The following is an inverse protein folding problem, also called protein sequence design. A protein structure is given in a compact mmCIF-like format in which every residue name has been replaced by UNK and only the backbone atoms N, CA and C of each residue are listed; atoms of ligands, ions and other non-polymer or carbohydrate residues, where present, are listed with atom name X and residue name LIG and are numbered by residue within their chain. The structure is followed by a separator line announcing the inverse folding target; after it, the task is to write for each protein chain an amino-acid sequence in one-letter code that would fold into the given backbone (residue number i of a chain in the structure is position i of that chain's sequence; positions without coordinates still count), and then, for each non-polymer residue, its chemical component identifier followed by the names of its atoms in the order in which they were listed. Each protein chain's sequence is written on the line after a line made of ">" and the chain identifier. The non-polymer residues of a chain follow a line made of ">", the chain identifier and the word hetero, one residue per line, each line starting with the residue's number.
data_IF_086508920770
#
_entry.id   IF_086508920770
#
_cell.length_a   1.000
_cell.length_b   1.000
_cell.length_c   1.000
_cell.angle_alpha   90.00
_cell.angle_beta   90.00
_cell.angle_gamma   90.00
#
_symmetry.space_group_name_H-M   'P 1'
#
loop_
_entity.id
_entity.type
_entity.pdbx_description
1 polymer ?
#
# COMPACT_ATOMS: atom_id res chain seq x y z
N UNK A 1 2.96 -23.67 24.80
CA UNK A 1 1.90 -23.63 24.12
C UNK A 1 2.21 -23.07 23.03
N UNK A 2 2.00 -23.95 22.32
CA UNK A 2 2.46 -23.71 20.99
C UNK A 2 1.48 -22.93 20.10
N UNK A 3 1.57 -21.76 19.53
CA UNK A 3 0.65 -20.38 18.65
C UNK A 3 0.28 -21.55 17.40
N UNK A 4 -1.24 -21.59 17.34
CA UNK A 4 -1.31 -21.70 16.04
C UNK A 4 -0.98 -21.04 14.64
N UNK A 5 -0.69 -22.35 13.37
CA UNK A 5 0.13 -22.07 12.65
C UNK A 5 0.16 -20.44 11.98
N UNK A 6 -1.40 -20.23 11.97
CA UNK A 6 -1.35 -18.60 11.12
C UNK A 6 -0.81 -17.99 12.41
N UNK A 7 -0.91 -17.70 13.46
CA UNK A 7 -0.40 -16.75 14.27
C UNK A 7 1.00 -16.83 14.73
N UNK A 8 1.81 -17.84 14.67
CA UNK A 8 2.74 -18.15 14.36
C UNK A 8 3.67 -17.51 13.41
N UNK A 9 3.27 -17.56 11.73
CA UNK A 9 3.65 -16.88 10.54
C UNK A 9 3.63 -15.85 11.06
N UNK A 10 2.26 -14.68 11.29
CA UNK A 10 2.05 -13.44 11.38
C UNK A 10 3.19 -12.69 12.53
N UNK A 11 3.58 -13.53 13.48
CA UNK A 11 4.48 -13.14 14.12
C UNK A 11 5.97 -13.02 13.69
N UNK A 12 6.50 -14.33 13.16
CA UNK A 12 7.59 -14.55 12.70
C UNK A 12 8.17 -14.35 11.66
N UNK A 13 7.43 -14.49 10.38
CA UNK A 13 7.28 -14.60 8.96
C UNK A 13 6.77 -13.43 8.63
N UNK A 14 5.52 -12.40 8.78
CA UNK A 14 4.41 -11.99 7.99
C UNK A 14 5.15 -10.62 7.71
N UNK A 15 6.13 -10.18 8.52
CA UNK A 15 6.75 -8.42 8.49
C UNK A 15 7.72 -8.79 7.02
N UNK A 16 8.27 -10.04 6.90
CA UNK A 16 9.06 -10.20 5.41
C UNK A 16 8.01 -10.35 4.17
N UNK A 17 6.66 -10.18 4.00
CA UNK A 17 5.86 -10.28 3.13
C UNK A 17 6.13 -9.03 2.11
N UNK A 18 5.84 -9.44 0.91
CA UNK A 18 6.68 -8.09 -0.18
C UNK A 18 5.45 -7.15 -0.52
N UNK A 19 4.35 -7.70 -0.19
CA UNK A 19 3.19 -6.62 -0.60
C UNK A 19 1.85 -6.73 -0.07
N UNK A 20 0.92 -6.17 0.48
CA UNK A 20 -0.25 -6.83 1.08
C UNK A 20 -1.05 -7.47 -0.04
N UNK A 21 -0.87 -7.72 -0.73
CA UNK A 21 -1.86 -8.68 -1.73
C UNK A 21 -1.25 -10.24 -1.43
N UNK A 22 -0.07 -10.21 -1.25
CA UNK A 22 0.76 -11.31 -0.85
C UNK A 22 0.31 -11.60 0.73
N UNK A 23 0.73 -10.88 1.23
CA UNK A 23 0.04 -11.00 2.89
C UNK A 23 -1.18 -11.58 2.79
N UNK A 24 -2.42 -11.30 2.18
CA UNK A 24 -3.74 -11.29 2.08
C UNK A 24 -3.80 -13.08 1.74
N UNK A 25 -3.23 -13.05 0.67
CA UNK A 25 -3.41 -14.82 0.27
C UNK A 25 -2.59 -15.46 0.74
N UNK A 26 -1.22 -15.75 1.53
CA UNK A 26 -0.59 -16.36 2.13
C UNK A 26 -1.67 -16.58 3.61
N UNK A 27 -2.03 -15.36 4.69
CA UNK A 27 -2.79 -15.41 5.75
C UNK A 27 -3.78 -16.06 5.34
N UNK A 28 -4.27 -16.30 4.47
CA UNK A 28 -5.96 -16.49 4.00
C UNK A 28 -5.69 -17.87 3.80
N UNK A 29 -5.13 -18.14 2.85
CA UNK A 29 -3.94 -19.72 2.71
C UNK A 29 -4.09 -20.66 3.58
N UNK A 30 -3.60 -19.58 4.63
CA UNK A 30 -3.02 -20.80 6.79
C UNK A 30 -4.00 -20.74 7.67
N UNK A 31 -5.31 -19.59 7.10
CA UNK A 31 -6.05 -19.86 7.65
C UNK A 31 -7.59 -20.61 7.25
N UNK A 32 -7.76 -21.19 6.04
CA UNK A 32 -7.49 -22.31 5.66
C UNK A 32 -7.72 -23.56 6.04
N UNK A 33 -6.09 -23.89 5.95
CA UNK A 33 -5.19 -24.45 6.17
C UNK A 33 -5.72 -25.24 7.61
N UNK A 34 -6.04 -23.98 8.56
CA UNK A 34 -6.33 -24.38 9.73
C UNK A 34 -7.61 -24.86 9.96
N UNK A 35 -8.35 -24.95 9.01
CA UNK A 35 -9.99 -25.71 8.88
C UNK A 35 -11.20 -24.20 9.18
N UNK A 36 -10.22 -22.78 8.79
CA UNK A 36 -11.87 -21.99 8.45
C UNK A 36 -12.22 -22.40 7.38
N UNK A 37 -13.85 -21.97 7.35
CA UNK A 37 -14.35 -22.26 6.34
C UNK A 37 -14.91 -21.09 5.13
N UNK A 38 -13.61 -20.32 4.58
CA UNK A 38 -12.87 -19.43 4.27
C UNK A 38 -13.81 -19.24 2.60
N UNK A 39 -14.29 -18.22 2.47
CA UNK A 39 -15.32 -18.04 0.36
C UNK A 39 -13.97 -17.25 0.57
N UNK A 40 -13.37 -15.80 1.11
CA UNK A 40 -12.45 -15.09 0.50
C UNK A 40 -12.18 -13.89 1.68
N UNK A 41 -11.08 -12.96 1.20
CA UNK A 41 -10.90 -12.28 2.31
C UNK A 41 -10.87 -10.94 1.71
N UNK A 42 -10.52 -9.56 2.78
CA UNK A 42 -10.28 -8.21 2.15
C UNK A 42 -9.59 -7.52 3.00
N UNK A 43 -8.20 -6.96 2.31
CA UNK A 43 -7.54 -5.53 3.26
C UNK A 43 -7.63 -4.81 2.43
N UNK A 44 -8.43 -3.96 3.33
CA UNK A 44 -7.99 -2.28 3.16
C UNK A 44 -7.22 -1.46 4.01
N UNK A 45 -6.13 -0.80 2.97
CA UNK A 45 -5.44 0.45 3.57
C UNK A 45 -5.15 1.56 2.95
N UNK A 46 -5.45 2.69 4.20
CA UNK A 46 -4.91 3.88 4.09
C UNK A 46 -4.20 4.33 3.63
N UNK A 47 -4.08 5.16 2.17
CA UNK A 47 -2.94 5.53 1.34
C UNK A 47 -2.53 6.91 1.54
N UNK A 48 -1.65 8.30 1.57
CA UNK A 48 -1.54 9.00 1.72
C UNK A 48 -1.27 9.84 0.34
N UNK A 49 -2.46 9.65 -0.66
CA UNK A 49 -2.45 9.92 -2.24
C UNK A 49 -3.30 11.08 -2.51
N UNK A 50 -2.98 12.31 -3.05
CA UNK A 50 -4.31 13.52 -3.04
C UNK A 50 -5.84 13.01 -4.01
N UNK A 51 -5.72 11.72 -4.93
CA UNK A 51 -6.55 11.47 -5.60
C UNK A 51 -7.53 9.93 -4.41
N UNK A 52 -6.36 9.41 -4.39
CA UNK A 52 -6.38 7.75 -3.91
C UNK A 52 -6.75 7.57 -2.01
N UNK A 53 -7.81 7.32 -1.78
CA UNK A 53 -7.81 7.61 -0.02
C UNK A 53 -7.56 6.36 0.53
N UNK A 54 -7.81 4.99 -0.19
CA UNK A 54 -7.85 3.53 0.00
C UNK A 54 -7.29 3.20 -1.12
N UNK A 55 -6.47 1.96 -0.90
CA UNK A 55 -6.53 0.65 -1.74
C UNK A 55 -7.02 -0.55 -0.54
N UNK A 56 -7.67 -1.29 -1.59
CA UNK A 56 -8.34 -2.45 -1.10
C UNK A 56 -7.88 -3.97 -1.91
N UNK A 57 -7.42 -5.01 -1.22
CA UNK A 57 -6.90 -5.93 -1.72
C UNK A 57 -8.07 -7.26 -1.44
N UNK A 58 -8.91 -7.59 -2.45
CA UNK A 58 -9.86 -8.42 -2.44
C UNK A 58 -9.24 -10.19 -2.89
N UNK A 59 -9.00 -11.33 -2.00
CA UNK A 59 -8.79 -12.69 -2.11
C UNK A 59 -10.02 -13.60 -1.71
N UNK A 60 -9.80 -14.13 -3.36
CA UNK A 60 -11.03 -15.38 -3.11
C UNK A 60 -10.07 -16.59 -3.07
N UNK A 61 -10.63 -17.44 -2.27
CA UNK A 61 -10.08 -18.90 -1.46
C UNK A 61 -10.26 -19.82 -2.79
N UNK A 62 -11.40 -19.76 -3.40
CA UNK A 62 -11.22 -20.72 -4.47
C UNK A 62 -10.16 -20.94 -5.40
N UNK A 63 -9.95 -19.91 -6.02
CA UNK A 63 -8.61 -19.57 -6.97
C UNK A 63 -7.63 -19.08 -6.46
N UNK A 64 -7.34 -18.69 -5.21
CA UNK A 64 -6.28 -17.74 -4.54
C UNK A 64 -5.69 -16.70 -5.22
N UNK A 65 -6.61 -16.24 -6.13
CA UNK A 65 -6.19 -14.46 -6.95
C UNK A 65 -7.03 -13.94 -5.84
N UNK A 66 -5.88 -12.81 -5.74
CA UNK A 66 -6.23 -11.57 -5.26
C UNK A 66 -6.37 -10.62 -6.55
N UNK A 67 -7.42 -9.04 -6.41
CA UNK A 67 -7.48 -8.03 -7.15
C UNK A 67 -7.46 -7.05 -6.48
N UNK A 68 -7.03 -5.84 -7.03
CA UNK A 68 -7.06 -4.53 -6.04
C UNK A 68 -8.19 -3.58 -6.61
N UNK A 69 -8.57 -2.98 -5.49
CA UNK A 69 -9.82 -2.19 -5.98
C UNK A 69 -9.32 -0.65 -5.42
N UNK A 70 -9.19 0.57 -5.54
CA UNK A 70 -9.01 1.86 -5.14
C UNK A 70 -10.39 2.40 -4.92
N UNK A 71 -10.04 3.24 -3.54
CA UNK A 71 -11.36 4.22 -3.28
C UNK A 71 -10.81 5.16 -3.15
N UNK A 72 -11.36 6.31 -3.90
CA UNK A 72 -11.10 7.68 -4.15
C UNK A 72 -11.45 8.45 -3.26
N UNK A 73 -11.03 9.82 -2.78
CA UNK A 73 -11.60 10.42 -1.63
C UNK A 73 -12.81 10.96 -2.13
N UNK A 74 -13.49 10.97 -0.67
CA UNK A 74 -15.28 11.10 -0.27
C UNK A 74 -16.09 10.52 -0.73
N UNK A 75 -15.70 8.69 -0.79
CA UNK A 75 -16.15 7.50 -0.68
C UNK A 75 -15.98 7.06 0.45
N UNK A 76 -17.43 6.45 1.47
CA UNK A 76 -17.50 6.04 2.11
C UNK A 76 -16.08 5.03 2.82
N UNK A 77 -15.66 4.62 3.87
CA UNK A 77 -14.70 3.95 4.38
C UNK A 77 -15.08 2.70 4.38
N UNK A 78 -14.49 1.93 3.48
CA UNK A 78 -14.37 0.51 3.83
C UNK A 78 -15.39 -0.38 2.68
N UNK A 79 -16.91 0.73 1.84
CA UNK A 79 -17.76 -0.22 1.35
C UNK A 79 -17.50 -0.92 0.43
N UNK A 80 -16.00 -1.05 -0.69
CA UNK A 80 -16.00 -1.71 -1.60
C UNK A 80 -15.58 -3.08 -1.63
N UNK A 81 -14.65 -3.63 0.05
CA UNK A 81 -14.18 -4.69 0.68
C UNK A 81 -15.54 -5.28 1.54
N UNK A 82 -16.20 -4.47 1.97
CA UNK A 82 -17.65 -5.04 2.42
C UNK A 82 -18.38 -6.15 1.60
N UNK A 83 -18.75 -4.46 0.68
CA UNK A 83 -20.10 -5.51 -0.27
C UNK A 83 -19.56 -6.50 -0.90
N UNK A 84 -18.41 -6.68 -1.57
CA UNK A 84 -17.44 -8.00 -1.99
C UNK A 84 -17.31 -8.82 -1.25
N UNK A 85 -17.29 -8.91 0.69
CA UNK A 85 -16.89 -9.66 1.01
C UNK A 85 -18.54 -10.77 1.01
N UNK A 86 -19.73 -9.07 1.61
CA UNK A 86 -21.18 -9.92 1.55
C UNK A 86 -21.66 -10.64 0.23
N UNK A 87 -20.78 -10.62 -1.18
CA UNK A 87 -20.96 -11.12 -2.19
C UNK A 87 -21.00 -12.22 -2.28
N UNK A 88 -20.20 -13.06 -1.12
CA UNK A 88 -19.52 -14.16 -0.98
C UNK A 88 -20.36 -14.80 0.26
N UNK A 89 -20.56 -14.35 1.29
CA UNK A 89 -21.19 -14.94 2.53
C UNK A 89 -21.28 -14.20 3.85
N UNK A 90 -21.24 -15.05 4.72
CA UNK A 90 -21.36 -14.10 5.96
C UNK A 90 -19.55 -13.66 6.16
N UNK A 91 -20.11 -12.33 7.06
CA UNK A 91 -18.78 -11.71 6.91
C UNK A 91 -18.60 -11.28 8.53
N UNK A 92 -17.07 -11.61 9.11
CA UNK A 92 -16.54 -11.02 9.94
C UNK A 92 -15.30 -10.58 9.43
N UNK A 93 -15.10 -8.79 10.38
CA UNK A 93 -14.73 -7.94 9.64
C UNK A 93 -14.04 -7.12 11.20
N UNK A 94 -12.71 -6.44 11.19
CA UNK A 94 -12.32 -6.18 12.46
C UNK A 94 -11.45 -4.80 11.93
N UNK A 95 -11.65 -3.63 12.28
CA UNK A 95 -10.25 -2.73 12.12
C UNK A 95 -9.13 -3.04 12.99
N UNK A 96 -8.18 -3.15 12.36
CA UNK A 96 -6.84 -3.00 13.01
C UNK A 96 -6.39 -1.81 13.82
N UNK A 97 -5.65 -2.06 14.87
CA UNK A 97 -5.20 -0.54 15.68
C UNK A 97 -6.54 0.08 16.01
N UNK A 98 -6.52 1.21 16.67
CA UNK A 98 -7.42 1.95 18.01
C UNK A 98 -7.27 3.31 17.01
N UNK A 99 -6.51 3.62 15.47
CA UNK A 99 -6.99 4.63 14.31
C UNK A 99 -8.13 4.71 13.32
N UNK A 100 -8.96 5.72 13.47
CA UNK A 100 -10.04 5.76 12.88
C UNK A 100 -9.35 5.37 11.01
N UNK A 101 -8.50 5.76 10.78
CA UNK A 101 -7.64 5.32 9.58
C UNK A 101 -7.27 3.90 9.39
N UNK A 102 -7.11 3.25 10.73
CA UNK A 102 -6.40 2.18 10.65
C UNK A 102 -6.97 0.71 9.20
N UNK A 103 -5.61 -0.27 9.08
CA UNK A 103 -6.31 -1.05 8.51
C UNK A 103 -7.65 -1.64 8.58
N UNK A 104 -8.14 -2.32 7.70
CA UNK A 104 -9.35 -3.16 8.08
C UNK A 104 -9.18 -4.59 6.89
N UNK A 105 -9.44 -5.61 8.12
CA UNK A 105 -9.01 -6.75 7.44
C UNK A 105 -10.53 -7.50 7.66
N UNK A 106 -10.74 -8.32 6.68
CA UNK A 106 -12.51 -9.34 6.62
C UNK A 106 -12.30 -10.23 5.98
N UNK A 107 -12.83 -11.14 6.42
CA UNK A 107 -13.16 -12.61 5.92
C UNK A 107 -15.11 -12.55 5.81
N UNK A 108 -14.96 -13.28 4.89
CA UNK A 108 -16.02 -13.95 4.50
C UNK A 108 -16.08 -15.37 4.43
N UNK A 109 -17.11 -16.49 4.88
CA UNK A 109 -16.88 -17.66 4.99
C UNK A 109 -18.20 -17.94 4.34
N UNK A 110 -17.75 -19.00 3.62
CA UNK A 110 -18.92 -20.26 3.16
C UNK A 110 -20.10 -20.74 3.84
N UNK A 111 -19.99 -20.27 5.38
CA UNK A 111 -21.13 -20.33 6.41
C UNK A 111 -20.96 -19.76 7.71
N UNK A 112 -21.96 -19.27 8.48
CA UNK A 112 -21.69 -18.31 9.20
C UNK A 112 -20.49 -19.10 10.18
N UNK A 113 -19.34 -18.08 10.86
CA UNK A 113 -18.76 -18.18 11.51
C UNK A 113 -19.01 -18.96 12.50
N UNK A 114 -18.40 -20.31 13.54
CA UNK A 114 -18.64 -20.35 15.18
C UNK A 114 -18.10 -19.20 15.74
N UNK A 115 -18.24 -18.99 17.18
CA UNK A 115 -18.04 -17.87 18.11
C UNK A 115 -16.20 -18.49 18.21
N UNK A 116 -15.68 -19.54 18.10
CA UNK A 116 -14.75 -19.50 18.65
C UNK A 116 -13.69 -19.38 16.74
N UNK A 117 -13.99 -19.89 16.20
CA UNK A 117 -14.00 -19.38 14.49
C UNK A 117 -13.59 -17.75 14.40
N UNK A 118 -14.65 -17.47 14.69
CA UNK A 118 -14.17 -15.77 14.57
C UNK A 118 -13.69 -14.82 16.05
N UNK A 119 -13.56 -15.42 16.96
CA UNK A 119 -12.48 -15.85 17.85
C UNK A 119 -11.44 -15.46 17.08
N UNK A 120 -10.57 -16.66 16.67
CA UNK A 120 -9.67 -16.77 16.03
C UNK A 120 -9.19 -16.07 14.90
N UNK A 121 -10.08 -15.58 14.14
CA UNK A 121 -10.27 -14.26 13.11
C UNK A 121 -9.92 -12.81 13.37
N UNK A 122 -10.51 -12.69 15.01
CA UNK A 122 -10.47 -10.82 15.50
C UNK A 122 -8.59 -11.38 16.26
N UNK A 123 -8.28 -12.77 16.68
CA UNK A 123 -6.97 -12.82 16.91
C UNK A 123 -6.19 -12.77 15.92
N UNK A 124 -6.21 -13.07 14.71
CA UNK A 124 -5.19 -12.94 13.56
C UNK A 124 -5.11 -11.43 13.26
N UNK A 125 -6.34 -10.71 12.95
CA UNK A 125 -6.57 -9.33 13.00
C UNK A 125 -5.08 -8.52 14.08
N UNK A 126 -5.38 -9.10 15.04
CA UNK A 126 -4.66 -8.10 16.27
C UNK A 126 -2.71 -8.54 16.15
N UNK A 127 -2.93 -10.03 15.33
CA UNK A 127 -1.73 -10.18 15.53
C UNK A 127 -0.97 -9.51 14.13
N UNK A 128 -2.00 -9.24 13.30
CA UNK A 128 -1.86 -8.53 11.94
C UNK A 128 -0.83 -7.15 12.28
N UNK A 129 -1.43 -6.86 12.92
CA UNK A 129 -1.13 -5.04 13.33
C UNK A 129 0.27 -4.82 12.86
N UNK A 130 1.05 -5.38 13.89
CA UNK A 130 2.94 -5.18 13.33
C UNK A 130 3.38 -5.58 11.79
N UNK A 131 3.12 -6.66 11.57
CA UNK A 131 3.38 -6.70 10.01
C UNK A 131 2.70 -5.93 9.01
N UNK A 132 1.71 -5.58 9.13
CA UNK A 132 0.55 -4.73 8.25
C UNK A 132 1.76 -2.92 8.35
N UNK A 133 1.66 -2.88 9.89
CA UNK A 133 2.51 -1.61 9.99
C UNK A 133 4.11 -1.48 9.21
N UNK A 134 4.67 -2.62 9.41
CA UNK A 134 5.66 -2.70 8.92
C UNK A 134 5.24 -2.58 7.21
N UNK A 135 4.58 -3.15 6.57
CA UNK A 135 4.37 -3.50 5.16
C UNK A 135 4.05 -1.52 4.77
N UNK A 136 3.13 -1.07 5.30
CA UNK A 136 2.72 0.50 5.46
C UNK A 136 4.23 1.39 5.03
N UNK A 137 5.28 1.26 6.57
CA UNK A 137 5.81 1.85 6.40
C UNK A 137 6.95 1.85 5.17
N UNK A 138 6.98 0.47 4.85
CA UNK A 138 8.12 0.34 3.66
C UNK A 138 7.55 1.13 2.35
N UNK A 139 6.33 0.77 1.93
CA UNK A 139 5.80 1.15 1.21
C UNK A 139 5.83 2.98 1.19
N UNK A 140 5.31 3.76 2.33
CA UNK A 140 5.76 4.82 1.93
C UNK A 140 7.24 5.49 2.06
N UNK A 141 7.63 4.59 2.85
CA UNK A 141 10.17 5.09 2.15
C UNK A 141 9.88 4.69 0.98
N UNK A 142 9.12 3.84 0.48
CA UNK A 142 9.68 3.35 -1.62
C UNK A 142 9.37 4.75 -2.21
N UNK A 143 8.06 5.25 -1.91
CA UNK A 143 6.64 6.32 -2.29
C UNK A 143 8.14 7.74 -2.60
N UNK A 144 8.25 8.05 -1.08
CA UNK A 144 9.49 8.95 -0.75
C UNK A 144 10.45 9.34 -1.65
N UNK A 145 10.89 8.11 -1.26
CA UNK A 145 12.33 7.30 -2.29
C UNK A 145 12.36 7.56 -3.62
N UNK A 146 11.27 7.18 -4.26
CA UNK A 146 11.00 7.49 -5.59
C UNK A 146 10.78 8.69 -5.60
N UNK A 147 9.97 9.85 -4.99
CA UNK A 147 9.76 11.00 -5.36
C UNK A 147 10.79 11.78 -5.28
N UNK A 148 12.17 11.39 -4.74
CA UNK A 148 12.99 12.31 -4.38
C UNK A 148 14.22 12.14 -5.16
N UNK A 149 14.25 10.93 -5.33
CA UNK A 149 15.47 10.51 -6.27
C UNK A 149 15.33 9.65 -7.33
N UNK A 150 14.11 9.37 -7.60
CA UNK A 150 13.85 8.90 -8.87
C UNK A 150 13.71 7.10 -8.71
N UNK A 151 12.75 6.53 -9.31
CA UNK A 151 12.87 4.62 -9.56
C UNK A 151 14.11 3.95 -9.27
N UNK A 152 14.71 4.43 -10.36
CA UNK A 152 16.00 3.51 -10.16
C UNK A 152 17.04 3.56 -8.82
N UNK A 153 17.01 5.37 -9.07
CA UNK A 153 17.96 5.78 -7.49
C UNK A 153 17.62 4.87 -6.06
N UNK A 154 16.08 5.39 -5.93
CA UNK A 154 15.31 4.87 -4.80
C UNK A 154 15.33 3.14 -4.61
N UNK A 155 15.59 2.29 -5.87
CA UNK A 155 15.65 0.69 -5.87
C UNK A 155 17.16 0.56 -5.55
N UNK A 156 18.40 1.53 -5.89
CA UNK A 156 19.51 1.35 -5.23
C UNK A 156 19.50 1.57 -3.90
N UNK A 157 19.03 2.43 -3.58
CA UNK A 157 19.62 2.88 -1.77
C UNK A 157 18.59 1.68 -1.15
N UNK A 158 17.76 1.47 -1.93
CA UNK A 158 17.22 0.32 -0.94
C UNK A 158 17.95 -0.85 -0.76
N UNK A 159 18.52 -1.11 -2.05
CA UNK A 159 19.14 -2.40 -2.42
C UNK A 159 21.07 -2.10 -1.41
N UNK A 160 20.99 -1.48 -0.56
CA UNK A 160 22.38 -1.34 0.37
C UNK A 160 23.16 -0.11 -0.42
N UNK A 161 22.80 0.41 -1.71
CA UNK A 161 23.69 1.08 -2.01
C UNK A 161 24.09 2.60 -1.75
N UNK A 162 24.77 2.72 -0.11
CA UNK A 162 24.55 4.02 0.46
C UNK A 162 26.39 4.54 0.44
N UNK A 163 26.91 3.91 -0.37
CA UNK A 163 28.51 4.15 -0.21
C UNK A 163 29.11 5.58 -1.21
N UNK A 164 29.34 6.81 -1.43
CA UNK A 164 29.90 7.28 -1.76
C UNK A 164 31.07 6.62 -2.74
N UNK A 165 30.85 6.91 -4.05
CA UNK A 165 31.72 6.41 -4.87
C UNK A 165 31.48 4.84 -5.66
N UNK A 166 30.30 4.52 -5.55
CA UNK A 166 29.66 3.35 -6.11
C UNK A 166 28.96 3.93 -7.20
N UNK A 167 29.10 4.18 -8.31
CA UNK A 167 28.64 4.45 -9.60
C UNK A 167 28.25 3.48 -10.72
N UNK A 168 27.42 3.32 -11.55
CA UNK A 168 27.62 2.88 -12.51
C UNK A 168 27.20 3.41 -13.92
N UNK A 169 27.73 2.96 -14.84
CA UNK A 169 28.00 3.43 -16.58
C UNK A 169 26.89 3.03 -16.86
N UNK A 170 25.75 4.25 -17.65
CA UNK A 170 24.91 4.62 -18.26
C UNK A 170 24.84 5.52 -19.02
N UNK A 171 23.96 4.79 -20.45
CA UNK A 171 23.90 5.57 -21.40
C UNK A 171 22.67 6.38 -21.00
N UNK A 172 22.89 7.98 -21.26
CA UNK A 172 21.77 8.49 -21.37
C UNK A 172 21.76 9.51 -22.16
N UNK A 173 20.80 10.36 -23.02
CA UNK A 173 20.77 12.22 -22.55
C UNK A 173 20.50 12.85 -21.56
N UNK A 174 21.52 13.88 -21.80
CA UNK A 174 21.37 15.07 -21.14
C UNK A 174 20.93 16.35 -21.73
N UNK A 175 19.60 16.33 -21.01
CA UNK A 175 18.92 17.86 -21.05
C UNK A 175 19.05 18.86 -20.73
N UNK A 176 19.17 20.08 -20.42
CA UNK A 176 19.50 21.14 -20.06
C UNK A 176 18.65 22.38 -20.44
N UNK A 177 17.77 22.90 -19.62
CA UNK A 177 16.20 23.89 -20.14
C UNK A 177 16.71 24.68 -19.01
N UNK A 178 16.43 26.04 -19.12
CA UNK A 178 16.91 27.48 -18.71
C UNK A 178 15.61 28.53 -18.85
N UNK A 179 14.83 29.11 -17.70
CA UNK A 179 13.57 30.24 -18.00
C UNK A 179 14.40 31.28 -18.88
N UNK A 180 14.08 31.65 -19.71
CA UNK A 180 14.60 33.03 -19.91
C UNK A 180 14.07 34.09 -19.04
N UNK A 181 15.02 34.99 -19.07
CA UNK A 181 15.05 36.14 -18.11
C UNK A 181 14.48 36.21 -16.74
N UNK A 182 14.80 34.84 -16.38
CA UNK A 182 14.62 34.35 -14.79
C UNK A 182 15.04 34.78 -13.96
N UNK A 183 16.15 35.76 -14.04
CA UNK A 183 16.23 36.80 -12.81
C UNK A 183 15.79 38.20 -12.80
N UNK A 184 15.29 38.70 -13.89
CA UNK A 184 15.12 39.42 -14.41
C UNK A 184 13.13 39.67 -13.88
N UNK A 185 12.39 38.36 -13.90
CA UNK A 185 11.08 37.97 -13.70
C UNK A 185 11.02 37.78 -12.36
N UNK A 186 12.44 37.06 -11.74
CA UNK A 186 12.16 37.11 -9.98
C UNK A 186 12.39 38.02 -9.39
N UNK A 187 12.77 39.07 -9.81
CA UNK A 187 13.18 40.59 -9.35
C UNK A 187 11.42 40.99 -9.82
N UNK A 188 11.14 41.25 -10.38
CA UNK A 188 9.86 41.67 -10.77
C UNK A 188 8.17 41.45 -10.26
N UNK A 189 8.50 40.11 -9.86
CA UNK A 189 7.42 38.93 -9.55
C UNK A 189 7.08 39.28 -7.87
N UNK A 190 5.87 38.95 -7.52
CA UNK A 190 5.60 38.52 -6.73
C UNK A 190 5.48 37.33 -6.19
N UNK A 191 6.36 36.94 -4.64
CA UNK A 191 6.90 35.22 -4.80
C UNK A 191 5.90 34.11 -4.99
N UNK A 192 4.92 34.62 -4.59
CA UNK A 192 3.70 33.40 -4.69
C UNK A 192 3.64 33.42 -6.57
N UNK A 193 3.08 34.05 -7.73
CA UNK A 193 3.10 34.49 -8.70
C UNK A 193 4.66 33.70 -9.23
N UNK A 194 5.68 33.89 -8.99
CA UNK A 194 7.26 32.89 -9.55
C UNK A 194 7.07 31.52 -8.86
N UNK A 195 6.50 30.93 -7.91
CA UNK A 195 6.44 29.99 -7.70
C UNK A 195 5.36 29.47 -8.71
N UNK A 196 4.12 30.09 -8.90
CA UNK A 196 3.13 29.62 -9.89
C UNK A 196 3.91 29.36 -11.21
N UNK A 197 4.65 30.16 -11.95
CA UNK A 197 5.68 30.31 -12.78
C UNK A 197 6.25 29.15 -13.11
N UNK A 198 6.76 28.68 -12.02
CA UNK A 198 8.06 28.18 -12.02
C UNK A 198 7.07 26.41 -11.92
N UNK A 199 6.59 25.87 -11.50
CA UNK A 199 5.57 25.11 -11.44
C UNK A 199 5.01 24.82 -12.66
N UNK A 200 4.47 25.89 -13.62
CA UNK A 200 4.09 26.15 -14.98
C UNK A 200 5.09 25.30 -15.87
N UNK A 201 6.14 25.79 -15.58
CA UNK A 201 7.40 25.55 -16.69
C UNK A 201 8.10 24.32 -16.00
N UNK A 202 8.47 23.79 -15.24
CA UNK A 202 8.42 22.33 -14.43
C UNK A 202 7.75 21.44 -15.27
N UNK A 203 6.05 21.86 -14.83
CA UNK A 203 5.08 20.76 -15.87
C UNK A 203 5.30 20.78 -17.23
N UNK A 204 5.03 21.42 -17.80
CA UNK A 204 5.63 21.48 -19.67
C UNK A 204 6.96 20.61 -19.73
N UNK A 205 7.96 20.96 -19.32
CA UNK A 205 9.53 20.08 -18.90
C UNK A 205 9.40 19.09 -19.07
N UNK A 206 9.23 18.36 -17.93
CA UNK A 206 8.88 17.08 -17.54
C UNK A 206 8.15 16.73 -18.52
N UNK A 207 6.55 17.44 -18.71
CA UNK A 207 5.84 16.28 -19.35
C UNK A 207 5.99 16.20 -21.10
N UNK A 208 6.73 16.97 -21.36
CA UNK A 208 7.66 16.61 -22.69
C UNK A 208 8.46 15.80 -22.78
N UNK A 209 8.98 15.13 -21.55
CA UNK A 209 10.55 13.84 -21.21
C UNK A 209 9.84 12.85 -21.16
N UNK A 210 8.36 12.76 -20.10
CA UNK A 210 7.51 11.91 -19.91
C UNK A 210 6.78 10.96 -21.16
N UNK A 211 6.23 12.10 -22.27
CA UNK A 211 5.21 11.67 -23.21
C UNK A 211 6.21 10.82 -24.38
#
# INVERSE_FOLDING_TARGET
>A
MDLPAPLAWLLDEASGSIGPDRFLADLGGRLLADGLPLAGGALTLAVRHPIIARRTWLWRAETGAVIEALGFAGALPNEDGRNWLTGLGPVEEGAIGRTPDGPVLGWAGTRPFAPAEAGQLRQAARFAAAPLAALTERAALTALLEAYLGKRSAARVQAGALNRGTGEMIRAALLYADMRNFTALSEASEPAAMIADLDAWFDRVAGAIHA
#
